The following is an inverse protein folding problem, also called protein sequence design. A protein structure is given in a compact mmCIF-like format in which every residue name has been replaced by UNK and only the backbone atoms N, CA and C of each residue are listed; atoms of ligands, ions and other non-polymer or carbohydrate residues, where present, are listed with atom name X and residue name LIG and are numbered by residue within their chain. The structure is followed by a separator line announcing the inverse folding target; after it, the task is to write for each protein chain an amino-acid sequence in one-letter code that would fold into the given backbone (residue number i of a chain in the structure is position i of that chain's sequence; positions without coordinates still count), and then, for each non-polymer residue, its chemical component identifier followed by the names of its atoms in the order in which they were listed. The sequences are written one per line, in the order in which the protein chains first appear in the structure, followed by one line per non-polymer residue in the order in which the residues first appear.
data_IF_315096932429
#
_entry.id   IF_315096932429
#
_cell.length_a   1.000
_cell.length_b   1.000
_cell.length_c   1.000
_cell.angle_alpha   90.00
_cell.angle_beta   90.00
_cell.angle_gamma   90.00
#
_symmetry.space_group_name_H-M   'P 1'
#
loop_
_entity.id
_entity.type
_entity.pdbx_description
1 polymer ?
#
# COMPACT_ATOMS: atom_id res chain seq x y z
N UNK A 1 -23.13 0.84 5.76
CA UNK A 1 -22.62 1.01 4.26
C UNK A 1 -21.07 0.30 4.10
N UNK A 2 -20.68 -0.46 3.62
CA UNK A 2 -19.26 -0.50 3.86
C UNK A 2 -18.85 0.48 2.67
N UNK A 3 -16.99 1.02 3.22
CA UNK A 3 -16.72 1.74 2.27
C UNK A 3 -16.09 1.52 0.81
N UNK A 4 -16.21 2.60 -0.01
CA UNK A 4 -16.07 2.00 -1.25
C UNK A 4 -14.00 1.85 -1.69
N UNK A 5 -13.57 2.56 -0.90
CA UNK A 5 -11.65 2.48 -0.83
C UNK A 5 -11.07 1.20 -0.83
N UNK A 6 -11.34 0.15 -0.62
CA UNK A 6 -11.00 -0.55 -1.16
C UNK A 6 -11.43 -1.10 -2.39
N UNK A 7 -12.82 -1.36 -2.84
CA UNK A 7 -12.98 -1.08 -3.91
C UNK A 7 -12.04 -0.57 -5.05
N UNK A 8 -12.20 0.47 -5.21
CA UNK A 8 -11.25 1.32 -6.02
C UNK A 8 -10.20 1.28 -5.76
N UNK A 9 -9.46 0.77 -4.80
CA UNK A 9 -8.10 0.35 -4.65
C UNK A 9 -7.75 -0.99 -5.44
N UNK A 10 -8.74 -1.77 -5.84
CA UNK A 10 -8.50 -2.76 -6.46
C UNK A 10 -8.33 -2.60 -7.97
N UNK A 11 -9.65 -1.90 -8.03
CA UNK A 11 -9.62 -1.77 -9.50
C UNK A 11 -8.75 -0.41 -10.01
N UNK A 12 -7.94 0.70 -9.30
CA UNK A 12 -6.84 1.19 -9.61
C UNK A 12 -5.86 0.51 -9.90
N UNK A 13 -5.39 -0.51 -8.93
CA UNK A 13 -4.27 -1.69 -9.26
C UNK A 13 -4.10 -2.02 -10.13
N UNK A 14 -5.57 -2.87 -10.45
CA UNK A 14 -6.19 -3.61 -11.82
C UNK A 14 -5.65 -2.47 -12.97
N UNK A 15 -6.16 -1.74 -13.04
CA UNK A 15 -6.30 -0.88 -14.19
C UNK A 15 -4.69 -0.44 -14.87
N UNK A 16 -3.55 -0.17 -13.70
CA UNK A 16 -2.20 0.57 -13.69
C UNK A 16 -1.58 -0.87 -14.43
N UNK A 17 -1.72 -1.88 -13.64
CA UNK A 17 -0.78 -3.33 -14.06
C UNK A 17 -1.52 -3.39 -15.51
N UNK A 18 -2.56 -3.82 -15.91
CA UNK A 18 -3.07 -3.36 -17.00
C UNK A 18 -2.28 -2.70 -18.07
N UNK A 19 -2.18 -1.80 -18.23
CA UNK A 19 -1.52 -0.48 -19.08
C UNK A 19 0.01 -0.29 -18.36
N UNK A 20 0.66 -1.59 -18.21
CA UNK A 20 2.03 -1.43 -17.85
C UNK A 20 2.69 -0.57 -17.38
N UNK A 21 2.01 -0.12 -16.42
CA UNK A 21 2.36 1.06 -15.26
C UNK A 21 2.68 0.41 -13.78
N UNK A 22 3.36 1.09 -12.79
CA UNK A 22 3.82 0.22 -11.58
C UNK A 22 2.85 0.84 -10.57
N UNK A 23 1.99 0.77 -10.05
CA UNK A 23 1.03 0.93 -9.10
C UNK A 23 1.59 1.46 -7.74
N UNK A 24 1.66 2.38 -7.06
CA UNK A 24 2.17 3.22 -6.11
C UNK A 24 1.39 3.63 -4.72
N UNK A 25 1.30 3.48 -3.77
CA UNK A 25 0.24 4.09 -2.71
C UNK A 25 1.09 4.78 -1.96
N UNK A 26 -0.29 6.08 -1.69
CA UNK A 26 0.40 7.19 -0.73
C UNK A 26 -0.46 7.25 0.29
N UNK A 27 0.29 6.74 1.26
CA UNK A 27 -0.47 6.24 2.63
C UNK A 27 0.06 7.20 4.03
N UNK A 28 -1.21 7.75 4.65
CA UNK A 28 -0.97 8.35 6.06
C UNK A 28 -0.47 7.89 6.94
N UNK A 29 0.96 7.99 7.27
CA UNK A 29 1.49 7.47 8.64
C UNK A 29 1.36 9.04 9.72
N UNK A 30 0.45 9.31 10.19
CA UNK A 30 0.75 10.20 10.49
C UNK A 30 0.27 9.62 12.82
N UNK A 31 -0.14 8.42 12.45
CA UNK A 31 -0.74 7.65 13.73
C UNK A 31 0.02 6.22 13.38
N UNK A 32 -0.03 5.07 14.33
CA UNK A 32 0.53 4.17 14.68
C UNK A 32 -0.79 3.12 14.32
N UNK A 33 -1.43 3.37 13.28
CA UNK A 33 -1.86 2.20 13.09
C UNK A 33 -1.35 1.61 11.71
N UNK A 34 -0.24 1.68 11.13
CA UNK A 34 0.41 1.64 9.58
C UNK A 34 1.28 0.91 10.15
N UNK A 35 1.73 -0.28 9.74
CA UNK A 35 3.29 -0.78 9.70
C UNK A 35 3.92 -0.74 8.46
N UNK A 36 4.58 0.05 8.55
CA UNK A 36 5.59 0.74 7.20
C UNK A 36 7.15 0.89 7.56
N UNK A 37 8.01 0.72 6.60
CA UNK A 37 9.03 1.53 6.54
C UNK A 37 9.45 2.99 7.24
N UNK A 38 9.26 3.08 8.38
CA UNK A 38 9.25 4.25 9.17
C UNK A 38 10.27 5.20 8.72
N UNK A 39 11.61 4.61 8.17
CA UNK A 39 12.75 5.56 7.95
C UNK A 39 12.52 5.90 6.44
N UNK A 40 11.62 5.66 5.91
CA UNK A 40 10.91 6.44 4.53
C UNK A 40 10.23 7.72 4.37
N UNK A 41 9.46 7.50 5.78
CA UNK A 41 8.25 8.45 5.92
C UNK A 41 8.79 10.24 5.56
N UNK A 42 8.10 10.93 5.48
CA UNK A 42 7.90 12.29 4.87
C UNK A 42 6.93 13.15 5.27
N UNK A 43 7.09 14.26 6.29
CA UNK A 43 6.10 14.87 6.55
C UNK A 43 4.49 14.35 6.64
N UNK A 44 4.63 12.86 7.45
CA UNK A 44 3.55 12.35 7.98
C UNK A 44 3.09 11.30 6.72
N UNK A 45 4.02 10.94 5.62
CA UNK A 45 3.38 9.98 4.70
C UNK A 45 4.34 9.57 4.03
N UNK A 46 3.80 8.31 3.29
CA UNK A 46 4.96 7.30 2.80
C UNK A 46 4.48 6.70 1.00
N UNK A 47 5.42 7.16 0.37
CA UNK A 47 5.02 6.11 -1.15
C UNK A 47 5.87 4.97 -1.42
N UNK A 48 4.61 3.94 -1.06
CA UNK A 48 5.33 2.68 -1.01
C UNK A 48 4.68 2.18 -3.17
N UNK A 49 5.73 1.01 -3.05
CA UNK A 49 5.89 0.65 -4.75
C UNK A 49 4.92 -0.76 -4.10
N UNK A 50 4.10 -0.97 -4.92
CA UNK A 50 3.16 -2.43 -4.49
C UNK A 50 3.02 -3.17 -5.88
N UNK A 51 4.10 -2.71 -6.75
CA UNK A 51 3.72 -3.84 -7.76
C UNK A 51 4.38 -5.04 -7.71
N UNK A 52 4.09 -5.98 -8.69
CA UNK A 52 4.26 -7.81 -8.49
C UNK A 52 5.43 -7.75 -8.32
N UNK A 53 6.59 -7.22 -8.65
CA UNK A 53 8.20 -7.88 -8.34
C UNK A 53 8.46 -7.34 -7.17
N UNK A 54 7.61 -5.97 -6.07
CA UNK A 54 8.04 -5.31 -5.27
C UNK A 54 7.50 -6.06 -4.19
N UNK A 55 6.61 -6.67 -4.19
CA UNK A 55 5.66 -7.23 -3.28
C UNK A 55 4.81 -8.71 -3.27
N UNK A 56 5.76 -9.79 -1.86
CA UNK A 56 5.09 -10.62 -1.75
C UNK A 56 3.32 -10.77 -1.06
N UNK A 57 2.57 -11.93 -1.72
CA UNK A 57 1.88 -12.10 -0.88
C UNK A 57 0.99 -10.65 -0.83
N UNK A 58 0.49 -10.05 -1.73
CA UNK A 58 -0.20 -8.50 -1.90
C UNK A 58 -1.79 -9.43 -1.83
N UNK A 59 -2.30 -8.30 -0.94
CA UNK A 59 -3.95 -8.63 -0.21
C UNK A 59 -4.10 -7.31 -0.21
N UNK A 60 -5.66 -7.22 -1.34
CA UNK A 60 -5.91 -5.55 -1.27
C UNK A 60 -7.38 -6.01 -0.61
N UNK A 61 -7.27 -6.20 0.58
CA UNK A 61 -8.57 -6.49 1.08
C UNK A 61 -10.20 -5.65 1.51
N UNK A 62 -10.60 -6.02 2.21
CA UNK A 62 -11.91 -4.94 2.61
C UNK A 62 -11.28 -3.96 3.85
N UNK A 63 -10.49 -4.50 4.56
CA UNK A 63 -10.55 -3.87 5.81
C UNK A 63 -8.58 -3.17 5.86
N UNK A 64 -7.76 -3.77 5.25
CA UNK A 64 -6.46 -3.07 4.86
C UNK A 64 -5.75 -4.07 3.62
N UNK A 65 -4.75 -3.32 3.31
CA UNK A 65 -3.80 -3.24 2.13
C UNK A 65 -2.61 -4.40 3.28
N UNK A 66 -2.19 -5.20 2.78
CA UNK A 66 -1.45 -6.07 3.68
C UNK A 66 -0.04 -6.75 2.44
N UNK A 67 1.19 -6.60 2.97
CA UNK A 67 1.72 -7.73 1.99
C UNK A 67 3.52 -7.30 1.82
N UNK A 68 4.31 -8.31 1.86
CA UNK A 68 5.74 -8.58 2.02
C UNK A 68 6.67 -7.49 1.61
N UNK A 69 7.62 -7.07 1.66
CA UNK A 69 8.22 -6.46 0.75
C UNK A 69 10.04 -6.42 1.72
N UNK A 70 10.93 -6.23 0.74
CA UNK A 70 12.26 -5.89 1.01
C UNK A 70 12.64 -4.28 1.15
N UNK A 71 13.14 -3.77 2.28
CA UNK A 71 13.69 -2.44 2.26
C UNK A 71 14.60 -2.11 2.86
N UNK A 72 15.80 -1.94 1.87
CA UNK A 72 17.29 -2.16 2.09
C UNK A 72 18.11 -3.19 2.30
N UNK A 73 17.05 -4.45 2.12
CA UNK A 73 17.92 -5.73 2.01
C UNK A 73 16.75 -6.32 3.20
N UNK A 74 16.29 -5.71 3.53
CA UNK A 74 15.55 -6.11 4.98
C UNK A 74 13.77 -6.90 4.88
N UNK A 75 13.44 -7.78 5.37
CA UNK A 75 12.40 -8.07 4.85
C UNK A 75 11.41 -7.60 6.00
N UNK A 76 9.72 -7.08 5.47
CA UNK A 76 9.36 -6.58 6.38
C UNK A 76 8.03 -6.67 6.05
N UNK A 77 7.06 -7.34 6.71
CA UNK A 77 5.58 -7.47 6.74
C UNK A 77 4.71 -6.08 6.58
N UNK A 78 4.30 -5.62 5.52
CA UNK A 78 3.48 -4.01 5.65
C UNK A 78 2.16 -4.74 6.25
N UNK A 79 1.68 -3.54 6.88
CA UNK A 79 0.04 -3.10 7.21
C UNK A 79 -0.40 -1.99 6.96
N UNK A 80 -1.42 -1.92 6.43
CA UNK A 80 -1.90 -0.38 5.80
C UNK A 80 -3.43 -0.31 5.91
N UNK A 81 -4.29 -0.15 7.02
CA UNK A 81 -5.96 -0.15 7.03
C UNK A 81 -6.26 0.86 5.61
N UNK A 82 -7.34 0.88 4.88
CA UNK A 82 -7.84 1.30 3.54
C UNK A 82 -7.92 2.76 4.42
N UNK A 83 -8.48 3.18 5.22
CA UNK A 83 -8.74 4.29 5.40
C UNK A 83 -7.47 5.32 5.81
N UNK A 84 -6.41 4.89 5.60
CA UNK A 84 -4.85 5.29 5.83
C UNK A 84 -4.53 5.61 4.31
N UNK A 85 -4.90 4.77 3.21
CA UNK A 85 -4.79 5.26 1.59
C UNK A 85 -5.53 6.40 1.14
N UNK A 86 -4.36 7.12 0.99
CA UNK A 86 -4.24 8.51 0.68
C UNK A 86 -4.90 8.77 -0.76
N UNK A 87 -3.80 7.93 -1.77
CA UNK A 87 -4.20 8.03 -3.08
C UNK A 87 -3.26 6.66 -3.76
N UNK A 88 -3.68 6.16 -4.67
CA UNK A 88 -2.78 5.10 -5.64
C UNK A 88 -2.38 5.68 -6.92
#
# INVERSE_FOLDING_TARGET
MTSTRPYLIRAMYEWIIDNGMTPHLLVDTSDDQVMVPRQYEQDGKIVLNIGPTATQDLELGNEAVSFHARFDGEAMSVFIPCEKVLAI
#
